data_IF_751517104094
#
_entry.id   IF_751517104094
#
_cell.length_a   1.000
_cell.length_b   1.000
_cell.length_c   1.000
_cell.angle_alpha   90.00
_cell.angle_beta   90.00
_cell.angle_gamma   90.00
#
_symmetry.space_group_name_H-M   'P 1'
#
loop_
_entity.id
_entity.type
_entity.pdbx_description
1 polymer ?
#
# COMPACT_ATOMS: atom_id res chain seq x y z
N UNK A 1 0.71 -12.51 -27.92
CA UNK A 1 0.99 -14.34 -27.56
C UNK A 1 -0.54 -14.28 -27.17
N UNK A 2 -1.43 -15.21 -27.72
CA UNK A 2 -3.41 -15.36 -26.81
C UNK A 2 -2.51 -16.04 -25.47
N UNK A 3 -3.10 -15.41 -24.01
CA UNK A 3 -3.17 -16.15 -22.87
C UNK A 3 -4.17 -17.15 -22.94
N UNK A 4 -3.75 -18.13 -22.53
CA UNK A 4 -4.56 -19.76 -22.23
C UNK A 4 -5.80 -19.26 -20.82
N UNK A 5 -7.10 -18.93 -21.07
CA UNK A 5 -7.96 -18.88 -20.25
C UNK A 5 -7.64 -19.61 -18.87
N UNK A 6 -7.35 -20.50 -19.17
CA UNK A 6 -7.45 -21.66 -17.54
C UNK A 6 -6.00 -21.15 -16.74
N UNK A 7 -4.76 -21.04 -17.81
CA UNK A 7 -3.65 -19.82 -17.08
C UNK A 7 -4.12 -18.79 -16.46
N UNK A 8 -4.98 -17.98 -16.79
CA UNK A 8 -4.99 -16.45 -16.50
C UNK A 8 -6.00 -17.11 -15.10
N UNK A 9 -6.90 -17.58 -15.09
CA UNK A 9 -7.91 -17.88 -13.70
C UNK A 9 -7.01 -18.69 -12.97
N UNK A 10 -6.02 -19.75 -12.97
CA UNK A 10 -5.46 -19.97 -12.00
C UNK A 10 -4.46 -18.76 -11.75
N UNK A 11 -3.73 -17.76 -12.56
CA UNK A 11 -2.39 -17.10 -11.94
C UNK A 11 -3.85 -15.36 -11.39
N UNK A 12 -5.12 -15.98 -11.87
CA UNK A 12 -5.50 -14.76 -10.91
C UNK A 12 -6.31 -14.97 -9.16
N UNK A 13 -6.61 -16.35 -9.23
CA UNK A 13 -6.70 -17.16 -8.05
C UNK A 13 -5.65 -17.16 -7.18
N UNK A 14 -4.36 -17.37 -7.19
CA UNK A 14 -2.82 -17.15 -7.02
C UNK A 14 -2.75 -15.99 -6.04
N UNK A 15 -2.92 -14.83 -6.99
CA UNK A 15 -2.67 -13.57 -6.91
C UNK A 15 -3.39 -12.97 -6.02
N UNK A 16 -5.07 -13.45 -6.23
CA UNK A 16 -6.15 -12.97 -4.57
C UNK A 16 -5.29 -13.47 -3.79
N UNK A 17 -5.15 -15.11 -3.75
CA UNK A 17 -4.50 -15.30 -2.38
C UNK A 17 -3.44 -15.04 -2.00
N UNK A 18 -2.80 -14.47 -2.91
CA UNK A 18 -1.22 -13.96 -2.31
C UNK A 18 -1.43 -12.56 -1.87
N UNK A 19 -2.04 -11.63 -2.74
CA UNK A 19 -2.57 -10.63 -2.50
C UNK A 19 -3.59 -10.32 -1.24
N UNK A 20 -4.16 -11.08 -0.86
CA UNK A 20 -4.87 -11.38 0.52
C UNK A 20 -4.20 -11.71 1.68
N UNK A 21 -3.61 -12.68 1.61
CA UNK A 21 -2.73 -13.40 2.53
C UNK A 21 -1.38 -11.97 3.03
N UNK A 22 -0.84 -11.55 2.08
CA UNK A 22 -0.02 -10.49 2.03
C UNK A 22 -0.61 -9.25 2.22
N UNK A 23 -1.71 -8.63 2.54
CA UNK A 23 -2.17 -7.96 2.70
C UNK A 23 -2.00 -6.64 1.79
N UNK A 24 -2.06 -6.88 0.60
CA UNK A 24 -1.51 -6.25 -0.88
C UNK A 24 -0.53 -5.52 -1.45
N UNK A 25 0.85 -6.24 -0.46
CA UNK A 25 2.24 -6.22 -0.41
C UNK A 25 2.30 -6.56 -2.07
N UNK A 26 1.94 -8.28 -2.27
CA UNK A 26 2.58 -8.82 -3.04
C UNK A 26 1.83 -8.80 -4.54
N UNK A 27 0.78 -8.16 -4.45
CA UNK A 27 0.25 -7.92 -5.77
C UNK A 27 0.38 -6.53 -6.45
N UNK A 28 0.88 -5.60 -5.87
CA UNK A 28 1.66 -4.41 -6.26
C UNK A 28 2.73 -4.51 -6.90
N UNK A 29 3.56 -5.61 -7.17
CA UNK A 29 5.25 -5.32 -7.09
C UNK A 29 5.07 -6.10 -8.64
N UNK A 30 4.29 -5.41 -9.79
CA UNK A 30 4.35 -5.93 -11.42
C UNK A 30 3.97 -4.15 -11.69
N UNK A 31 4.56 -3.60 -11.99
CA UNK A 31 4.95 -2.20 -12.78
C UNK A 31 4.43 -1.18 -12.35
N UNK A 32 4.03 -0.99 -10.94
CA UNK A 32 3.43 0.35 -10.67
C UNK A 32 4.21 1.04 -9.64
N UNK A 33 4.10 2.26 -10.06
CA UNK A 33 4.89 3.37 -9.24
C UNK A 33 4.93 3.40 -7.46
N UNK A 34 6.06 3.54 -6.72
CA UNK A 34 5.95 3.39 -5.39
C UNK A 34 6.45 4.74 -4.74
N UNK A 35 5.66 5.17 -4.14
CA UNK A 35 5.69 6.06 -3.23
C UNK A 35 6.48 6.07 -1.94
N UNK A 36 7.40 7.25 -1.32
CA UNK A 36 7.56 6.53 -0.28
C UNK A 36 7.21 7.25 0.79
N UNK A 37 6.20 7.42 2.04
CA UNK A 37 5.69 8.38 2.98
C UNK A 37 6.42 8.23 4.08
N UNK A 38 6.99 9.26 4.71
CA UNK A 38 7.61 9.60 5.71
C UNK A 38 6.65 9.95 6.95
N UNK A 39 6.62 9.91 7.58
CA UNK A 39 5.94 10.32 9.38
C UNK A 39 6.53 10.59 10.26
N UNK A 40 5.87 11.06 10.84
CA UNK A 40 6.70 10.90 12.39
C UNK A 40 5.63 10.19 13.66
N UNK A 41 6.71 9.35 13.82
CA UNK A 41 5.71 8.05 15.16
C UNK A 41 5.34 8.90 16.21
N UNK A 42 3.78 9.04 16.38
CA UNK A 42 2.83 9.42 17.46
C UNK A 42 3.67 9.10 18.62
N UNK A 43 3.81 8.35 19.48
CA UNK A 43 4.74 7.80 20.65
C UNK A 43 6.31 8.26 20.82
N UNK A 44 6.91 8.13 19.65
CA UNK A 44 8.66 7.96 19.52
C UNK A 44 8.80 9.09 19.49
N UNK A 45 8.46 10.14 18.33
CA UNK A 45 8.85 11.15 17.80
C UNK A 45 9.86 11.18 16.59
N UNK A 46 10.40 9.60 16.63
CA UNK A 46 11.23 8.71 15.28
C UNK A 46 10.37 8.91 14.16
N UNK A 47 11.15 9.75 12.90
CA UNK A 47 10.43 9.34 11.32
C UNK A 47 10.59 8.22 11.17
N UNK A 48 9.55 7.75 10.80
CA UNK A 48 9.62 6.28 9.84
C UNK A 48 8.55 6.52 8.50
N UNK A 49 9.41 5.98 7.76
CA UNK A 49 9.24 5.49 5.81
C UNK A 49 8.37 4.23 5.67
N UNK A 50 7.48 4.66 4.88
CA UNK A 50 6.45 3.16 4.35
C UNK A 50 6.64 3.51 3.02
N UNK A 51 6.86 2.44 2.35
CA UNK A 51 6.63 2.15 0.62
C UNK A 51 4.97 2.03 0.61
N UNK A 52 4.49 2.95 -0.10
CA UNK A 52 3.07 2.80 -0.78
C UNK A 52 2.83 3.09 -2.69
N UNK A 53 2.07 2.30 -2.76
CA UNK A 53 1.55 2.97 -3.96
C UNK A 53 0.45 4.07 -4.16
N UNK A 54 1.13 4.91 -4.54
CA UNK A 54 0.42 6.39 -4.35
C UNK A 54 -1.03 6.75 -5.54
N UNK A 55 -1.79 7.02 -5.76
CA UNK A 55 -2.50 7.60 -6.42
C UNK A 55 -2.50 9.15 -7.05
N UNK A 56 -1.71 9.59 -7.86
CA UNK A 56 -2.01 10.87 -8.46
C UNK A 56 -3.08 11.28 -8.92
N UNK A 57 -3.66 12.56 -7.96
CA UNK A 57 -4.91 13.24 -8.60
C UNK A 57 -4.58 15.06 -8.96
N UNK A 58 -4.32 15.31 -9.65
CA UNK A 58 -3.64 16.37 -10.06
C UNK A 58 -2.11 16.80 -9.29
N UNK A 59 -2.44 17.78 -8.52
CA UNK A 59 -1.17 18.16 -7.78
C UNK A 59 -0.99 17.23 -6.44
N UNK A 60 -2.35 16.53 -6.47
CA UNK A 60 -2.56 15.93 -5.03
C UNK A 60 -1.90 14.39 -5.13
N UNK A 61 -1.01 13.75 -4.13
CA UNK A 61 -0.88 12.59 -3.65
C UNK A 61 -1.47 11.74 -2.44
N UNK A 62 -2.63 10.85 -2.91
CA UNK A 62 -3.57 10.39 -2.12
C UNK A 62 -2.87 8.37 -1.61
N UNK A 63 -2.85 8.23 -0.84
CA UNK A 63 -2.39 6.67 -0.22
C UNK A 63 -3.32 6.34 0.67
N UNK A 64 -3.96 5.25 0.32
CA UNK A 64 -5.11 3.99 0.50
C UNK A 64 -4.55 3.46 2.22
N UNK A 65 -5.25 3.80 3.21
CA UNK A 65 -4.92 2.69 4.39
C UNK A 65 -5.79 2.11 4.65
N UNK A 66 -5.73 1.40 3.88
CA UNK A 66 -6.74 0.16 3.60
C UNK A 66 -5.91 -1.24 4.81
N UNK A 67 -4.48 -1.26 5.28
CA UNK A 67 -4.02 -1.87 5.87
C UNK A 67 -4.07 -3.66 5.39
N UNK A 68 -4.30 -3.79 4.52
CA UNK A 68 -4.95 -5.59 4.09
C UNK A 68 -6.23 -5.76 4.60
N UNK A 69 -6.96 -4.49 5.00
CA UNK A 69 -8.02 -4.70 5.14
C UNK A 69 -8.44 -4.96 6.58
N UNK A 70 -7.23 -5.63 7.58
CA UNK A 70 -7.04 -5.62 8.97
C UNK A 70 -8.26 -4.51 9.68
N UNK A 71 -8.88 -4.89 10.99
CA UNK A 71 -9.42 -4.07 11.89
C UNK A 71 -8.71 -2.86 12.60
N UNK A 72 -7.52 -3.23 12.09
CA UNK A 72 -6.91 -1.94 12.72
C UNK A 72 -6.07 -1.35 11.82
N UNK A 73 -5.78 0.31 12.42
CA UNK A 73 -5.52 1.31 11.19
C UNK A 73 -4.03 0.98 11.07
N UNK A 74 -3.30 1.35 9.42
CA UNK A 74 -1.82 0.86 9.79
C UNK A 74 -1.22 2.34 10.63
N UNK A 75 0.31 1.67 11.16
CA UNK A 75 0.76 2.44 11.90
C UNK A 75 1.38 4.39 11.41
N UNK A 76 1.40 4.17 10.21
CA UNK A 76 1.88 5.63 9.32
C UNK A 76 0.46 6.44 9.47
N UNK A 77 -0.60 5.88 9.32
CA UNK A 77 -1.74 6.97 9.14
C UNK A 77 -2.49 7.20 11.00
N UNK A 78 -2.02 6.31 11.93
CA UNK A 78 -1.99 6.75 12.80
C UNK A 78 -1.20 8.31 13.50
N UNK A 79 -0.14 7.98 13.12
CA UNK A 79 1.02 8.76 13.04
C UNK A 79 0.76 10.02 12.40
N UNK A 80 0.22 10.10 11.20
CA UNK A 80 -0.35 10.99 10.46
C UNK A 80 -1.75 11.92 10.95
N UNK A 81 -2.21 10.76 12.11
CA UNK A 81 -3.75 11.36 12.74
C UNK A 81 -3.52 12.24 13.66
N UNK A 82 -1.95 12.22 14.12
CA UNK A 82 -1.56 12.42 15.46
C UNK A 82 -0.65 13.89 15.26
N UNK A 83 -0.09 13.61 13.56
CA UNK A 83 0.38 14.69 13.28
C UNK A 83 0.77 14.60 11.68
N UNK A 84 0.04 16.00 10.94
CA UNK A 84 -0.74 15.73 9.48
C UNK A 84 0.81 15.79 8.94
N UNK A 85 1.99 16.40 9.08
CA UNK A 85 3.01 16.62 8.62
C UNK A 85 3.62 15.44 8.20
N UNK A 86 4.21 15.55 6.57
CA UNK A 86 5.07 14.38 6.21
C UNK A 86 5.59 14.77 4.80
N UNK A 87 6.43 13.90 4.12
CA UNK A 87 7.17 13.78 3.02
C UNK A 87 7.01 12.25 2.32
N UNK A 88 6.87 12.88 1.21
CA UNK A 88 6.46 11.86 -0.17
C UNK A 88 7.36 11.85 -1.10
#
# INVERSE_FOLDING_TARGET
>A
MPVNPTVMKLFSRTHTFWYRVSGGLVGSWIGTPVGLLTTTGRKSGRKYTTPLQPIIDGDNVVFIASNAGHKVHPQWWLNLKANPEATV
#
